data_IF_511197227188
#
_entry.id   IF_511197227188
#
_cell.length_a   1.000
_cell.length_b   1.000
_cell.length_c   1.000
_cell.angle_alpha   90.00
_cell.angle_beta   90.00
_cell.angle_gamma   90.00
#
_symmetry.space_group_name_H-M   'P 1'
#
loop_
_entity.id
_entity.type
_entity.pdbx_description
1 polymer ?
#
# COMPACT_ATOMS: atom_id res chain seq x y z
N UNK A 1 -24.64 0.33 51.37
CA UNK A 1 -23.37 0.14 50.70
C UNK A 1 -23.15 -1.24 49.96
N UNK A 2 -23.12 -1.87 51.38
CA UNK A 2 -22.79 -3.28 51.31
C UNK A 2 -23.97 -4.42 49.87
N UNK A 3 -25.04 -3.90 50.36
CA UNK A 3 -25.82 -5.05 49.64
C UNK A 3 -26.28 -4.44 47.90
N UNK A 4 -25.51 -3.37 47.76
CA UNK A 4 -25.13 -2.99 46.29
C UNK A 4 -24.45 -3.76 45.65
N UNK A 5 -23.57 -3.63 46.66
CA UNK A 5 -21.89 -4.51 46.14
C UNK A 5 -22.28 -6.14 46.07
N UNK A 6 -23.03 -7.05 47.31
CA UNK A 6 -24.01 -8.35 46.86
C UNK A 6 -24.44 -8.58 45.63
N UNK A 7 -25.50 -7.60 45.15
CA UNK A 7 -26.02 -7.69 44.09
C UNK A 7 -24.69 -7.00 43.00
N UNK A 8 -23.94 -6.31 42.88
CA UNK A 8 -23.30 -6.40 41.58
C UNK A 8 -22.28 -7.10 41.56
N UNK A 9 -22.03 -8.22 42.22
CA UNK A 9 -21.41 -9.35 42.63
C UNK A 9 -22.36 -11.23 42.09
N UNK A 10 -23.28 -11.07 42.36
CA UNK A 10 -24.34 -11.70 42.07
C UNK A 10 -24.70 -11.61 40.27
N UNK A 11 -25.04 -10.36 40.03
CA UNK A 11 -24.58 -10.17 38.37
C UNK A 11 -23.62 -10.15 37.45
N UNK A 12 -22.62 -10.16 38.28
CA UNK A 12 -21.61 -10.80 37.77
C UNK A 12 -21.26 -12.47 37.44
N UNK A 13 -21.30 -13.14 38.90
CA UNK A 13 -21.50 -14.11 38.61
C UNK A 13 -22.55 -14.84 37.66
N UNK A 14 -23.75 -14.04 37.43
CA UNK A 14 -24.76 -14.75 36.66
C UNK A 14 -24.19 -14.52 35.18
N UNK A 15 -23.17 -13.50 34.53
CA UNK A 15 -23.10 -12.79 33.39
C UNK A 15 -22.29 -13.88 33.03
N UNK A 16 -21.42 -14.29 33.62
CA UNK A 16 -20.30 -15.28 33.92
C UNK A 16 -20.60 -16.57 33.52
N UNK A 17 -21.87 -16.94 34.42
CA UNK A 17 -22.60 -18.51 33.70
C UNK A 17 -23.23 -18.06 32.56
N UNK A 18 -23.89 -17.00 31.86
CA UNK A 18 -24.37 -16.98 30.84
C UNK A 18 -23.41 -16.86 29.86
N UNK A 19 -22.06 -16.24 29.44
CA UNK A 19 -21.10 -16.35 29.19
C UNK A 19 -20.60 -17.88 28.81
N UNK A 20 -20.49 -18.33 30.20
CA UNK A 20 -20.00 -20.02 29.85
C UNK A 20 -20.70 -20.81 29.14
N UNK A 21 -21.88 -20.19 29.34
CA UNK A 21 -22.84 -21.66 28.55
C UNK A 21 -23.28 -20.71 27.46
N UNK A 22 -23.48 -19.88 26.96
CA UNK A 22 -22.95 -19.79 25.10
C UNK A 22 -22.24 -20.36 25.00
N UNK A 23 -20.58 -20.07 25.80
CA UNK A 23 -19.73 -20.43 24.82
C UNK A 23 -19.72 -22.13 25.01
N UNK A 24 -20.24 -22.77 25.97
CA UNK A 24 -20.71 -24.25 26.15
C UNK A 24 -21.48 -24.56 25.09
N UNK A 25 -22.41 -23.87 24.67
CA UNK A 25 -23.38 -24.06 23.15
C UNK A 25 -22.25 -24.39 21.84
N UNK A 26 -21.50 -22.83 21.51
CA UNK A 26 -20.47 -22.77 20.99
C UNK A 26 -19.68 -23.93 20.65
N UNK A 27 -19.01 -24.30 22.12
CA UNK A 27 -18.43 -25.52 21.99
C UNK A 27 -18.55 -27.16 22.06
N UNK A 28 -20.58 -26.90 22.20
CA UNK A 28 -20.94 -28.34 22.28
C UNK A 28 -20.79 -28.64 20.72
N UNK A 29 -20.94 -27.58 19.59
CA UNK A 29 -20.46 -28.07 18.34
C UNK A 29 -19.08 -28.69 18.33
N UNK A 30 -18.09 -28.50 19.41
CA UNK A 30 -17.24 -29.21 19.49
C UNK A 30 -16.61 -30.57 20.22
N UNK A 31 -17.59 -31.02 20.63
CA UNK A 31 -17.74 -32.05 21.42
C UNK A 31 -18.03 -33.63 21.15
N UNK A 32 -18.40 -33.76 19.63
CA UNK A 32 -19.37 -34.84 18.77
C UNK A 32 -17.76 -35.08 17.88
N UNK A 33 -16.89 -35.28 18.40
CA UNK A 33 -15.38 -35.58 17.60
C UNK A 33 -14.59 -34.43 17.44
N UNK A 34 -13.59 -34.61 17.24
CA UNK A 34 -12.56 -33.84 16.91
C UNK A 34 -12.51 -33.92 15.52
N UNK A 35 -13.79 -32.57 15.15
CA UNK A 35 -13.49 -32.16 13.69
C UNK A 35 -13.74 -30.36 14.26
N UNK A 36 -12.07 -30.02 14.63
CA UNK A 36 -11.95 -28.61 14.32
C UNK A 36 -12.66 -28.09 13.06
N UNK A 37 -13.96 -27.89 12.90
CA UNK A 37 -15.09 -27.42 11.78
C UNK A 37 -13.80 -26.81 10.82
N UNK A 38 -13.58 -27.80 9.67
CA UNK A 38 -12.49 -27.60 9.01
C UNK A 38 -12.27 -26.72 8.04
N UNK A 39 -13.84 -25.83 7.68
CA UNK A 39 -14.39 -24.72 7.51
C UNK A 39 -13.79 -23.71 8.03
N UNK A 40 -13.92 -23.61 9.58
CA UNK A 40 -12.97 -22.70 10.21
C UNK A 40 -11.97 -23.06 10.00
N UNK A 41 -11.00 -23.81 10.34
CA UNK A 41 -9.25 -24.13 10.02
C UNK A 41 -9.43 -23.22 8.64
N UNK A 42 -9.80 -24.10 7.51
CA UNK A 42 -9.74 -23.26 6.61
C UNK A 42 -9.79 -21.95 6.09
N UNK A 43 -10.33 -20.93 6.53
CA UNK A 43 -11.59 -19.72 7.08
C UNK A 43 -9.82 -18.99 7.33
N UNK A 44 -9.49 -19.48 8.94
CA UNK A 44 -8.10 -19.16 9.38
C UNK A 44 -6.98 -19.51 8.76
N UNK A 45 -6.79 -20.21 7.88
CA UNK A 45 -5.47 -20.11 7.08
C UNK A 45 -5.60 -19.05 5.83
N UNK A 46 -6.84 -18.80 4.97
CA UNK A 46 -7.34 -18.09 4.35
C UNK A 46 -7.29 -16.13 4.64
N UNK A 47 -7.48 -16.42 6.16
CA UNK A 47 -7.43 -14.82 6.61
C UNK A 47 -5.83 -14.76 7.36
N UNK A 48 -4.95 -15.45 7.62
CA UNK A 48 -3.44 -15.41 7.36
C UNK A 48 -2.71 -15.07 5.99
N UNK A 49 -2.96 -15.90 5.35
CA UNK A 49 -2.30 -15.80 3.69
C UNK A 49 -3.00 -14.43 3.42
N UNK A 50 -4.19 -14.03 3.75
CA UNK A 50 -4.81 -12.71 3.11
C UNK A 50 -3.96 -11.27 3.89
N UNK A 51 -3.70 -11.45 5.39
CA UNK A 51 -2.97 -10.99 5.90
C UNK A 51 -1.30 -10.72 5.47
N UNK A 52 -1.08 -11.51 5.33
CA UNK A 52 0.60 -11.92 5.00
C UNK A 52 0.87 -11.30 3.74
N UNK A 53 -0.27 -11.68 2.44
CA UNK A 53 -0.44 -10.73 1.21
C UNK A 53 -0.62 -9.73 0.74
N UNK A 54 -1.47 -9.19 1.98
CA UNK A 54 -1.67 -7.59 1.99
C UNK A 54 -0.63 -6.80 2.64
N UNK A 55 0.19 -7.80 3.60
CA UNK A 55 1.43 -6.90 4.23
C UNK A 55 2.52 -6.82 3.54
N UNK A 56 2.84 -8.02 2.65
CA UNK A 56 3.70 -7.86 1.19
C UNK A 56 3.86 -6.81 0.09
N UNK A 57 2.25 -7.05 -0.17
CA UNK A 57 1.60 -6.10 -1.57
C UNK A 57 2.32 -4.68 -0.92
N UNK A 58 1.65 -4.21 0.65
CA UNK A 58 2.06 -2.96 1.05
C UNK A 58 3.24 -2.07 0.75
N UNK A 59 4.17 -3.47 1.47
CA UNK A 59 5.83 -3.12 1.18
C UNK A 59 6.11 -2.58 -0.61
N UNK A 60 5.91 -3.45 -1.42
CA UNK A 60 6.22 -3.94 -2.54
C UNK A 60 5.42 -2.53 -3.20
N UNK A 61 4.18 -2.26 -3.37
CA UNK A 61 3.87 -1.12 -3.50
C UNK A 61 4.52 0.50 -2.87
N UNK A 62 5.10 0.57 -1.45
CA UNK A 62 5.61 1.54 -1.14
C UNK A 62 7.08 1.45 -1.63
N UNK A 63 7.97 0.05 -1.77
CA UNK A 63 9.01 0.34 -2.81
C UNK A 63 9.02 0.79 -4.70
N UNK A 64 7.66 0.73 -4.83
CA UNK A 64 7.40 0.83 -6.47
C UNK A 64 7.31 2.00 -6.54
N UNK A 65 6.35 3.12 -5.83
CA UNK A 65 6.06 4.48 -5.38
C UNK A 65 7.68 5.15 -5.41
N UNK A 66 8.45 4.80 -4.45
CA UNK A 66 9.48 5.38 -3.82
C UNK A 66 10.52 5.55 -5.06
N UNK A 67 11.00 4.22 -5.85
CA UNK A 67 11.50 4.15 -7.26
C UNK A 67 11.02 5.40 -8.21
N UNK A 68 9.86 5.46 -8.29
CA UNK A 68 9.20 5.97 -9.37
C UNK A 68 9.41 7.82 -9.26
N UNK A 69 9.26 7.93 -7.99
CA UNK A 69 9.27 8.92 -7.26
C UNK A 69 10.66 9.94 -7.29
N UNK A 70 11.72 8.74 -7.17
CA UNK A 70 12.77 9.12 -7.35
C UNK A 70 13.69 9.33 -8.37
N UNK A 71 13.74 8.10 -9.44
CA UNK A 71 13.02 8.30 -10.97
C UNK A 71 12.38 9.91 -11.32
N UNK A 72 11.75 10.50 -10.98
CA UNK A 72 10.95 11.23 -11.91
C UNK A 72 11.98 12.53 -11.11
N UNK A 73 12.08 12.58 -9.66
CA UNK A 73 13.46 13.85 -9.17
C UNK A 73 14.42 13.92 -9.68
N UNK A 74 15.11 12.63 -10.43
CA UNK A 74 16.39 12.61 -11.32
C UNK A 74 16.40 13.20 -12.39
N UNK A 75 15.18 12.53 -13.05
CA UNK A 75 15.36 13.29 -14.85
C UNK A 75 14.88 14.35 -14.55
N UNK A 76 14.04 15.17 -13.54
CA UNK A 76 13.36 16.17 -13.67
C UNK A 76 14.73 17.48 -13.25
N UNK A 77 16.02 16.80 -12.83
CA UNK A 77 16.96 17.81 -12.80
C UNK A 77 17.80 17.28 -13.88
N UNK A 78 18.03 16.13 -14.60
CA UNK A 78 18.64 15.81 -15.47
C UNK A 78 17.88 16.46 -17.02
N UNK A 79 16.78 17.03 -16.89
CA UNK A 79 15.93 18.11 -18.11
C UNK A 79 16.65 19.12 -18.07
N UNK A 80 16.39 20.09 -16.86
CA UNK A 80 16.93 21.19 -16.53
C UNK A 80 18.60 21.54 -17.39
N UNK A 81 19.02 20.55 -16.47
CA UNK A 81 20.47 20.87 -17.71
C UNK A 81 20.43 20.56 -18.97
N UNK A 82 20.11 19.43 -19.75
CA UNK A 82 19.81 19.15 -20.87
C UNK A 82 19.19 20.40 -21.73
N UNK A 83 18.18 20.64 -21.35
CA UNK A 83 17.23 22.20 -21.79
C UNK A 83 18.15 22.65 -21.75
N UNK A 84 19.13 23.58 -20.88
CA UNK A 84 20.09 24.36 -20.81
C UNK A 84 20.97 24.11 -22.21
N UNK A 85 21.73 23.35 -22.13
CA UNK A 85 22.41 22.48 -22.95
C UNK A 85 21.82 22.92 -24.88
N UNK A 86 20.70 22.19 -24.73
CA UNK A 86 20.03 22.12 -25.84
C UNK A 86 19.37 23.84 -26.35
N UNK A 87 19.18 24.57 -25.89
CA UNK A 87 18.86 26.03 -25.61
C UNK A 87 20.22 27.03 -25.96
N UNK A 88 21.43 26.43 -25.29
CA UNK A 88 22.65 27.18 -25.64
C UNK A 88 23.34 26.76 -27.06
N UNK A 89 23.14 25.34 -27.64
CA UNK A 89 23.40 24.66 -29.03
C UNK A 89 22.53 25.63 -29.87
N UNK A 90 21.53 26.04 -29.70
CA UNK A 90 20.10 26.99 -30.37
C UNK A 90 20.48 28.06 -30.80
N UNK A 91 21.31 28.81 -29.86
CA UNK A 91 21.71 30.18 -29.98
C UNK A 91 22.74 30.51 -30.34
N UNK A 92 24.03 29.07 -30.26
CA UNK A 92 25.18 29.26 -30.82
C UNK A 92 25.19 29.13 -32.27
N UNK A 93 24.22 27.99 -32.68
CA UNK A 93 23.87 27.70 -34.33
C UNK A 93 23.21 29.14 -34.66
N UNK A 94 22.22 29.82 -34.34
CA UNK A 94 21.18 30.98 -34.72
C UNK A 94 22.49 31.93 -35.21
N UNK A 95 23.29 32.33 -33.90
CA UNK A 95 24.14 33.50 -34.32
C UNK A 95 25.41 33.03 -35.28
N UNK A 96 25.77 32.07 -35.74
CA UNK A 96 26.54 31.34 -36.16
C UNK A 96 25.78 31.08 -38.00
N UNK A 97 24.70 31.02 -38.60
CA UNK A 97 23.86 30.82 -39.38
C UNK A 97 24.42 31.67 -40.68
N UNK A 98 25.44 30.93 -41.41
CA UNK A 98 25.82 31.69 -42.80
C UNK A 98 26.22 30.53 -43.85
N UNK A 99 25.94 31.22 -45.06
CA UNK A 99 26.16 30.33 -46.43
C UNK A 99 27.18 29.52 -45.99
N UNK A 100 27.51 28.09 -45.97
CA UNK A 100 28.47 27.32 -45.31
C UNK A 100 28.88 27.13 -44.42
N UNK A 101 28.50 27.64 -43.12
CA UNK A 101 28.51 26.97 -41.62
C UNK A 101 28.14 25.76 -41.12
N UNK A 102 28.21 24.38 -41.58
CA UNK A 102 27.75 22.70 -41.60
C UNK A 102 27.91 22.97 -40.00
N UNK A 103 28.58 23.29 -39.23
CA UNK A 103 28.81 23.26 -37.63
C UNK A 103 27.56 23.81 -36.98
N UNK A 104 27.69 25.16 -37.58
CA UNK A 104 26.63 25.62 -36.65
C UNK A 104 24.70 25.50 -36.83
N UNK A 105 24.39 24.80 -38.59
CA UNK A 105 23.74 24.43 -39.01
C UNK A 105 23.31 23.00 -38.37
N UNK A 106 24.25 22.26 -38.02
CA UNK A 106 24.08 20.81 -36.94
C UNK A 106 23.79 20.91 -35.64
N UNK A 107 24.45 21.81 -35.05
CA UNK A 107 24.35 22.49 -33.73
C UNK A 107 22.76 22.62 -33.62
N UNK A 108 22.92 23.62 -34.34
CA UNK A 108 21.20 24.35 -33.81
C UNK A 108 20.16 22.73 -34.24
N UNK A 109 20.24 22.26 -35.37
CA UNK A 109 19.49 20.80 -35.48
C UNK A 109 19.83 19.95 -34.19
N UNK A 110 20.73 19.65 -33.64
CA UNK A 110 20.64 19.17 -32.02
C UNK A 110 20.51 19.79 -31.06
N UNK A 111 20.27 21.43 -30.42
CA UNK A 111 19.48 21.64 -30.05
C UNK A 111 17.78 21.16 -30.19
N UNK A 112 17.35 21.86 -31.52
CA UNK A 112 16.13 21.67 -31.32
C UNK A 112 15.85 20.30 -30.91
N UNK A 113 16.31 19.29 -31.71
CA UNK A 113 16.15 17.60 -31.38
C UNK A 113 15.63 17.32 -29.96
N UNK A 114 16.93 18.18 -29.01
CA UNK A 114 16.79 18.16 -27.87
C UNK A 114 15.78 18.32 -26.82
N UNK A 115 15.31 19.50 -27.03
CA UNK A 115 14.22 20.05 -26.82
C UNK A 115 13.32 19.61 -27.15
N UNK A 116 13.07 19.12 -28.36
CA UNK A 116 11.69 17.88 -28.55
C UNK A 116 11.90 16.63 -27.63
N UNK A 117 12.87 16.47 -27.20
CA UNK A 117 13.19 14.79 -26.57
C UNK A 117 13.13 15.42 -24.99
N UNK A 118 13.46 16.44 -24.84
CA UNK A 118 12.92 16.38 -23.30
C UNK A 118 11.76 16.78 -23.11
N UNK A 119 10.98 17.75 -24.12
CA UNK A 119 9.11 17.04 -23.71
C UNK A 119 8.61 16.12 -23.58
N UNK A 120 9.15 15.45 -24.73
CA UNK A 120 8.74 14.01 -24.83
C UNK A 120 8.67 13.50 -23.22
N UNK A 121 10.02 13.10 -22.58
CA UNK A 121 10.61 12.86 -21.50
C UNK A 121 9.55 14.03 -20.43
N UNK A 122 9.19 14.68 -20.36
CA UNK A 122 8.23 15.67 -19.52
C UNK A 122 6.80 14.85 -19.48
N UNK A 123 6.44 14.33 -20.83
CA UNK A 123 4.94 13.75 -20.74
C UNK A 123 5.08 12.26 -20.60
N UNK A 124 6.02 11.62 -20.54
CA UNK A 124 6.35 10.54 -19.71
C UNK A 124 6.59 10.27 -18.09
N UNK A 125 7.89 11.44 -17.54
CA UNK A 125 7.52 11.62 -16.52
C UNK A 125 6.28 11.75 -15.88
N UNK A 126 5.46 13.16 -16.23
CA UNK A 126 3.59 13.10 -15.52
C UNK A 126 2.80 11.92 -15.91
N UNK A 127 3.11 11.14 -16.84
CA UNK A 127 2.33 9.77 -16.72
C UNK A 127 2.96 8.63 -15.77
N UNK A 128 3.89 8.60 -15.42
CA UNK A 128 4.45 7.63 -14.53
C UNK A 128 4.35 8.20 -12.88
N UNK A 129 3.43 9.69 -12.91
CA UNK A 129 3.74 9.98 -11.94
C UNK A 129 2.13 9.92 -11.56
N UNK A 130 0.93 10.48 -12.48
CA UNK A 130 0.16 10.47 -12.45
C UNK A 130 -0.75 8.72 -12.64
N UNK A 131 -0.47 7.67 -13.42
CA UNK A 131 -1.07 6.50 -14.05
C UNK A 131 -0.07 5.44 -12.84
N UNK A 132 1.11 5.58 -12.23
CA UNK A 132 1.63 4.42 -11.94
C UNK A 132 1.76 5.12 -10.06
N UNK A 133 2.26 6.35 -9.90
CA UNK A 133 2.66 6.95 -8.26
C UNK A 133 1.35 7.24 -7.83
N UNK A 134 0.76 7.36 -7.89
CA UNK A 134 -0.85 8.79 -7.21
C UNK A 134 -1.51 7.22 -7.05
N UNK A 135 -1.91 6.36 -7.60
CA UNK A 135 -2.88 5.00 -7.53
C UNK A 135 -2.37 4.32 -6.65
N UNK A 136 -0.64 4.53 -7.24
CA UNK A 136 -0.53 3.19 -6.22
C UNK A 136 -0.22 3.69 -4.26
N UNK A 137 0.08 5.21 -4.07
CA UNK A 137 -0.20 6.06 -2.63
C UNK A 137 -1.48 5.52 -2.30
N UNK A 138 -2.46 6.17 -3.04
CA UNK A 138 -3.61 6.07 -2.74
C UNK A 138 -4.09 4.35 -1.81
N UNK A 139 -3.64 3.22 -3.28
CA UNK A 139 -4.09 2.12 -2.15
C UNK A 139 -3.23 1.96 -1.24
N UNK A 140 -1.70 2.23 -0.97
CA UNK A 140 -1.19 1.81 0.39
C UNK A 140 -2.20 2.67 1.40
N UNK A 141 -3.06 3.65 1.52
CA UNK A 141 -3.69 4.34 2.90
C UNK A 141 -4.82 3.74 2.32
N UNK A 142 -5.21 3.28 1.22
CA UNK A 142 -6.12 2.89 1.15
C UNK A 142 -7.47 1.86 1.93
N UNK A 143 -8.76 1.97 2.37
CA UNK A 143 -9.31 1.56 3.14
C UNK A 143 -9.13 -0.15 2.61
N UNK A 144 -9.09 -0.42 1.59
CA UNK A 144 -9.16 -2.79 1.43
C UNK A 144 -7.85 -2.99 1.79
N UNK A 145 -6.90 -2.44 1.95
CA UNK A 145 -5.89 -3.05 2.73
C UNK A 145 -5.48 -2.75 3.87
N UNK A 146 -6.06 -1.99 4.41
CA UNK A 146 -6.48 -1.84 6.03
C UNK A 146 -7.63 -2.74 6.88
N UNK A 147 -8.77 -2.48 5.87
CA UNK A 147 -9.70 -3.76 6.56
C UNK A 147 -9.51 -4.96 6.08
N UNK A 148 -8.53 -5.12 5.34
CA UNK A 148 -8.09 -6.93 5.17
C UNK A 148 -7.41 -7.44 6.82
N UNK A 149 -6.42 -6.28 6.69
CA UNK A 149 -5.56 -6.40 7.82
C UNK A 149 -6.33 -6.59 9.34
N UNK A 150 -7.11 -5.34 9.55
CA UNK A 150 -8.39 -5.44 10.59
C UNK A 150 -9.20 -6.71 10.95
N UNK A 151 -9.85 -7.31 9.92
CA UNK A 151 -10.10 -8.68 9.70
C UNK A 151 -9.57 -9.27 10.31
N UNK A 152 -8.38 -9.79 9.76
CA UNK A 152 -7.49 -10.87 10.21
C UNK A 152 -7.32 -10.56 11.73
N UNK A 153 -7.10 -9.11 11.99
CA UNK A 153 -6.82 -9.16 13.54
C UNK A 153 -7.89 -9.09 14.67
N UNK A 154 -9.00 -9.02 13.93
CA UNK A 154 -10.46 -9.05 15.60
C UNK A 154 -10.69 -10.47 14.89
N UNK A 155 -10.45 -11.69 14.30
CA UNK A 155 -10.71 -12.98 14.08
C UNK A 155 -9.60 -13.53 15.25
N UNK A 156 -8.20 -12.98 15.24
CA UNK A 156 -7.58 -13.71 15.73
C UNK A 156 -7.97 -13.31 17.80
N UNK A 157 -8.02 -11.78 17.72
CA UNK A 157 -8.35 -11.13 18.97
C UNK A 157 -9.26 -12.07 19.33
N UNK A 158 -10.69 -12.62 18.36
CA UNK A 158 -12.06 -13.64 18.57
C UNK A 158 -12.02 -14.57 19.42
N UNK A 159 -10.86 -15.43 18.45
CA UNK A 159 -10.18 -16.99 18.74
C UNK A 159 -9.16 -16.73 19.81
N UNK A 160 -8.41 -16.27 20.43
CA UNK A 160 -7.91 -15.50 22.04
C UNK A 160 -8.98 -15.72 23.16
N UNK A 161 -9.70 -14.92 22.83
CA UNK A 161 -10.66 -14.66 23.42
C UNK A 161 -11.80 -15.92 24.00
N UNK A 162 -12.11 -16.60 23.00
CA UNK A 162 -12.60 -17.84 23.11
C UNK A 162 -11.44 -18.92 23.69
N UNK A 163 -10.26 -19.10 23.33
CA UNK A 163 -9.04 -20.15 23.57
C UNK A 163 -9.07 -19.48 24.99
N UNK A 164 -8.91 -18.51 25.71
CA UNK A 164 -8.92 -18.31 27.33
C UNK A 164 -9.50 -18.92 28.20
N UNK A 165 -11.17 -18.63 27.17
CA UNK A 165 -12.08 -19.20 28.24
C UNK A 165 -12.44 -20.70 28.50
N UNK A 166 -12.03 -21.18 27.58
CA UNK A 166 -12.15 -22.73 27.51
C UNK A 166 -10.85 -23.44 28.42
N UNK A 167 -10.02 -22.29 29.23
CA UNK A 167 -8.73 -22.86 29.92
C UNK A 167 -9.46 -22.34 31.48
N UNK A 168 -10.51 -21.80 31.48
CA UNK A 168 -11.50 -21.49 33.21
C UNK A 168 -12.85 -22.73 33.17
#
# INVERSE_FOLDING_TARGET
MEAIKKQATRLREQVAKQQQAVLKHLGHFSNEGIIVDEEELQCYQHLHNLFNSTRAAKHFQKNIVRGVEGFVTISSKQMEILRKLADECCQYGAENESDNNYVARTVLQFGASHNLMENEKEILLGVLNDQVSKPLRDLITGAPLEDARHLTHRYDKLRQEVEAQLKY
#
